data_IF_801490896104
#
_entry.id   IF_801490896104
#
_cell.length_a   1.000
_cell.length_b   1.000
_cell.length_c   1.000
_cell.angle_alpha   90.00
_cell.angle_beta   90.00
_cell.angle_gamma   90.00
#
_symmetry.space_group_name_H-M   'P 1'
#
loop_
_entity.id
_entity.type
_entity.pdbx_description
1 polymer ?
#
# COMPACT_ATOMS: atom_id res chain seq x y z
N UNK A 1 -29.84 -13.35 -16.31
CA UNK A 1 -29.22 -11.57 -16.84
C UNK A 1 -29.75 -10.55 -16.32
N UNK A 2 -28.85 -10.61 -15.59
CA UNK A 2 -28.21 -9.75 -14.49
C UNK A 2 -27.89 -7.93 -15.37
N UNK A 3 -28.22 -7.01 -14.99
CA UNK A 3 -27.40 -5.89 -15.76
C UNK A 3 -25.90 -5.35 -14.57
N UNK A 4 -24.93 -5.55 -15.10
CA UNK A 4 -23.98 -5.50 -14.19
C UNK A 4 -23.52 -3.89 -13.40
N UNK A 5 -23.34 -3.65 -12.52
CA UNK A 5 -23.49 -2.57 -11.87
C UNK A 5 -22.38 -2.30 -12.26
N UNK A 6 -21.79 -0.92 -12.50
CA UNK A 6 -20.68 -0.46 -13.48
C UNK A 6 -19.54 -0.27 -12.06
N UNK A 7 -18.32 -1.35 -13.30
CA UNK A 7 -16.90 -1.27 -11.70
C UNK A 7 -16.84 0.51 -11.77
N UNK A 8 -15.96 0.38 -10.52
CA UNK A 8 -15.47 2.05 -9.88
C UNK A 8 -14.24 2.35 -10.86
N UNK A 9 -14.06 3.35 -11.63
CA UNK A 9 -13.14 3.43 -12.60
C UNK A 9 -12.37 4.22 -11.58
N UNK A 10 -10.50 3.73 -11.32
CA UNK A 10 -9.95 4.63 -11.35
C UNK A 10 -10.06 6.56 -11.77
N UNK A 11 -10.03 6.84 -10.67
CA UNK A 11 -10.60 8.42 -11.46
C UNK A 11 -9.12 8.88 -11.91
N UNK A 12 -9.01 8.51 -13.66
CA UNK A 12 -7.52 9.21 -13.77
C UNK A 12 -8.30 10.09 -15.03
N UNK A 13 -8.10 11.39 -14.80
CA UNK A 13 -8.70 12.56 -15.63
C UNK A 13 -7.89 12.29 -17.02
N UNK A 14 -9.43 11.70 -17.96
CA UNK A 14 -9.19 11.62 -19.37
C UNK A 14 -8.71 12.89 -19.86
N UNK A 15 -7.66 12.85 -20.70
CA UNK A 15 -6.88 14.00 -21.29
C UNK A 15 -7.98 14.44 -22.21
N UNK A 16 -8.89 15.85 -21.82
CA UNK A 16 -9.59 16.34 -22.38
C UNK A 16 -9.46 16.35 -23.98
N UNK A 17 -9.83 15.87 -24.49
CA UNK A 17 -9.77 15.74 -26.22
C UNK A 17 -10.51 14.58 -26.32
N UNK A 18 -11.65 14.50 -27.39
CA UNK A 18 -12.32 13.06 -28.17
C UNK A 18 -11.32 13.13 -28.91
N UNK A 19 -10.21 12.77 -29.25
CA UNK A 19 -9.02 12.45 -30.51
C UNK A 19 -8.55 10.79 -30.41
N UNK A 20 -9.25 9.81 -31.23
CA UNK A 20 -9.42 8.53 -31.71
C UNK A 20 -7.95 8.32 -31.55
N UNK A 21 -7.01 7.43 -30.65
CA UNK A 21 -5.86 6.57 -30.10
C UNK A 21 -5.48 6.25 -31.72
N UNK A 22 -5.12 7.35 -32.49
CA UNK A 22 -3.85 6.64 -34.15
C UNK A 22 -2.68 6.36 -32.77
N UNK A 23 -2.24 5.10 -33.02
CA UNK A 23 -0.70 4.53 -32.70
C UNK A 23 -0.17 4.74 -33.73
N UNK A 24 0.40 5.92 -34.05
CA UNK A 24 1.20 6.77 -35.46
C UNK A 24 1.93 7.72 -34.83
N UNK A 25 3.58 6.93 -34.24
CA UNK A 25 4.13 7.93 -34.34
C UNK A 25 4.17 9.56 -33.69
N UNK A 26 4.33 9.30 -32.75
CA UNK A 26 4.59 10.87 -32.12
C UNK A 26 6.09 11.91 -32.54
N UNK A 27 5.22 12.63 -33.44
CA UNK A 27 6.36 13.28 -34.22
C UNK A 27 7.43 13.48 -33.41
N UNK A 28 8.60 13.66 -34.15
CA UNK A 28 9.98 13.65 -33.68
C UNK A 28 10.38 15.16 -34.23
N UNK A 29 9.45 15.77 -34.37
CA UNK A 29 9.54 17.30 -35.49
C UNK A 29 9.48 18.50 -34.40
N UNK A 30 8.84 18.13 -32.97
CA UNK A 30 9.08 19.14 -32.15
C UNK A 30 10.29 19.76 -31.65
N UNK A 31 11.27 20.70 -32.23
CA UNK A 31 12.45 21.37 -31.65
C UNK A 31 12.42 21.10 -29.61
N UNK A 32 13.25 20.52 -28.97
CA UNK A 32 13.72 20.84 -27.71
C UNK A 32 14.35 22.43 -27.25
N UNK A 33 13.97 23.20 -26.45
CA UNK A 33 14.03 24.84 -26.60
C UNK A 33 14.79 24.46 -25.56
N UNK A 34 16.32 25.63 -25.07
CA UNK A 34 17.42 25.54 -24.38
C UNK A 34 16.46 25.48 -22.58
N UNK A 35 15.75 25.82 -22.28
CA UNK A 35 14.95 25.80 -21.15
C UNK A 35 14.30 24.58 -20.97
N UNK A 36 13.88 24.13 -22.17
CA UNK A 36 13.05 22.63 -21.33
C UNK A 36 14.50 21.67 -21.24
N UNK A 37 16.02 21.82 -21.76
CA UNK A 37 17.11 21.00 -21.31
C UNK A 37 17.50 21.90 -20.01
N UNK A 38 17.10 22.66 -19.88
CA UNK A 38 17.22 22.94 -18.19
C UNK A 38 16.90 22.67 -17.36
N UNK A 39 15.39 22.59 -17.53
CA UNK A 39 14.29 21.79 -16.90
C UNK A 39 14.69 20.28 -16.28
N UNK A 40 15.03 19.98 -17.74
CA UNK A 40 15.22 18.53 -17.22
C UNK A 40 16.50 18.45 -16.53
N UNK A 41 17.54 18.80 -16.16
CA UNK A 41 18.70 18.79 -15.77
C UNK A 41 18.43 18.99 -14.72
N UNK A 42 17.57 20.27 -13.73
CA UNK A 42 17.18 20.36 -13.05
C UNK A 42 15.99 19.42 -12.12
N UNK A 43 15.07 18.45 -12.63
CA UNK A 43 14.65 17.92 -12.38
C UNK A 43 15.74 16.46 -11.70
N UNK A 44 17.03 16.27 -12.34
CA UNK A 44 17.48 15.61 -12.17
C UNK A 44 17.99 15.90 -10.92
N UNK A 45 19.15 17.31 -10.68
CA UNK A 45 19.60 17.92 -9.67
C UNK A 45 18.71 17.96 -8.60
N UNK A 46 17.53 18.36 -8.34
CA UNK A 46 16.57 17.69 -7.48
C UNK A 46 16.07 16.62 -6.60
N UNK A 47 16.49 15.41 -8.08
CA UNK A 47 16.70 14.19 -7.53
C UNK A 47 17.32 13.44 -6.64
N UNK A 48 18.72 14.12 -6.22
CA UNK A 48 19.66 14.60 -5.45
C UNK A 48 20.71 13.15 -6.50
N UNK A 49 20.76 13.68 -7.72
CA UNK A 49 21.75 12.89 -9.01
C UNK A 49 21.75 11.66 -9.17
N UNK A 50 20.20 11.18 -9.36
CA UNK A 50 19.53 9.67 -9.43
C UNK A 50 21.36 9.00 -10.95
N UNK A 51 20.94 7.70 -10.91
CA UNK A 51 21.87 7.20 -12.01
C UNK A 51 20.56 6.86 -13.33
N UNK A 52 19.57 8.00 -13.46
CA UNK A 52 19.27 7.68 -14.40
C UNK A 52 19.29 9.15 -15.70
N UNK A 53 19.02 8.76 -16.79
CA UNK A 53 18.91 9.84 -17.43
C UNK A 53 17.44 10.22 -17.95
N UNK A 54 17.10 11.31 -18.52
CA UNK A 54 15.94 11.85 -19.37
C UNK A 54 16.11 11.82 -21.00
N UNK A 55 15.20 11.29 -21.38
CA UNK A 55 15.17 11.51 -23.02
C UNK A 55 14.21 11.82 -23.34
N UNK A 56 14.22 12.84 -23.89
CA UNK A 56 12.62 14.50 -24.48
C UNK A 56 12.28 13.29 -25.59
N UNK A 57 11.53 13.87 -25.75
CA UNK A 57 10.34 13.97 -26.69
C UNK A 57 11.08 13.61 -28.30
N UNK A 58 11.51 14.17 -28.26
CA UNK A 58 13.18 14.55 -29.57
C UNK A 58 14.25 13.32 -29.91
N UNK A 59 14.03 12.33 -28.69
CA UNK A 59 15.41 11.45 -29.00
C UNK A 59 16.80 12.19 -27.78
N UNK A 60 16.69 13.37 -27.95
CA UNK A 60 18.08 14.15 -26.82
C UNK A 60 18.09 13.58 -25.40
N UNK A 61 19.08 13.29 -25.30
CA UNK A 61 19.01 12.58 -23.70
C UNK A 61 19.99 13.45 -23.07
N UNK A 62 19.38 13.81 -21.97
CA UNK A 62 19.83 14.72 -20.79
C UNK A 62 20.39 13.74 -20.06
N UNK A 63 21.64 13.83 -19.77
CA UNK A 63 22.41 12.45 -18.76
C UNK A 63 22.38 12.92 -17.18
N UNK A 64 22.03 11.63 -16.40
CA UNK A 64 22.37 12.00 -15.50
C UNK A 64 24.05 12.13 -14.69
N UNK A 65 24.11 11.93 -13.39
CA UNK A 65 25.79 11.99 -12.88
C UNK A 65 26.66 10.76 -13.05
N UNK A 66 25.97 9.74 -13.39
CA UNK A 66 26.91 8.46 -14.19
C UNK A 66 26.52 7.72 -14.79
N UNK A 67 27.03 6.50 -15.69
CA UNK A 67 26.34 5.68 -16.43
C UNK A 67 24.77 5.18 -16.04
N UNK A 68 23.82 5.67 -16.61
CA UNK A 68 22.70 5.21 -15.94
C UNK A 68 22.41 4.11 -15.94
N UNK A 69 21.30 3.47 -14.93
CA UNK A 69 20.80 2.45 -14.77
C UNK A 69 19.59 2.29 -15.48
N UNK A 70 18.60 3.27 -15.68
CA UNK A 70 17.37 3.32 -16.14
C UNK A 70 17.61 5.00 -17.51
N UNK A 71 16.49 4.91 -17.71
CA UNK A 71 16.46 5.86 -18.63
C UNK A 71 14.46 6.25 -18.74
N UNK A 72 14.35 8.16 -18.33
CA UNK A 72 13.20 8.28 -18.31
C UNK A 72 12.56 8.80 -19.42
N UNK A 73 11.90 8.31 -20.19
CA UNK A 73 11.67 8.91 -21.74
C UNK A 73 10.00 9.90 -21.48
N UNK A 74 10.37 10.83 -21.85
CA UNK A 74 9.70 11.85 -21.58
C UNK A 74 8.88 12.28 -23.31
N UNK A 75 7.46 11.89 -23.16
CA UNK A 75 6.82 11.93 -25.04
C UNK A 75 6.78 13.14 -25.17
N UNK A 76 6.24 13.66 -24.97
CA UNK A 76 5.99 15.80 -25.10
C UNK A 76 6.12 16.42 -24.13
N UNK A 77 5.85 17.59 -24.48
CA UNK A 77 6.24 19.26 -24.11
C UNK A 77 5.75 19.40 -22.56
N UNK A 78 4.34 18.95 -22.39
CA UNK A 78 3.31 19.55 -21.63
C UNK A 78 3.38 18.26 -20.65
N UNK A 79 4.06 17.02 -20.49
CA UNK A 79 4.49 16.08 -20.01
C UNK A 79 5.48 16.56 -18.70
N UNK A 80 6.47 17.03 -19.78
CA UNK A 80 7.78 18.10 -18.74
C UNK A 80 7.51 18.92 -18.11
N UNK A 81 6.36 19.91 -18.39
CA UNK A 81 5.71 21.20 -17.83
C UNK A 81 4.92 20.46 -16.19
N UNK A 82 3.86 19.65 -16.80
CA UNK A 82 3.30 18.79 -15.54
C UNK A 82 4.46 18.06 -14.79
N UNK A 83 5.24 17.38 -15.00
CA UNK A 83 6.03 16.74 -13.73
C UNK A 83 7.11 17.73 -13.26
N UNK A 84 7.40 18.76 -13.79
CA UNK A 84 8.22 20.16 -13.17
C UNK A 84 7.07 20.78 -12.34
N UNK A 85 5.77 21.10 -12.22
CA UNK A 85 5.12 21.58 -11.20
C UNK A 85 4.89 21.15 -10.47
N UNK A 86 4.46 19.38 -10.88
CA UNK A 86 3.99 18.81 -9.55
C UNK A 86 4.69 16.87 -9.64
N UNK A 87 5.65 16.86 -9.27
CA UNK A 87 6.42 16.15 -9.61
C UNK A 87 5.39 14.63 -8.84
N UNK A 88 5.76 15.22 -7.95
CA UNK A 88 4.71 13.77 -6.71
C UNK A 88 3.40 12.89 -7.29
N UNK A 89 2.51 14.14 -8.07
CA UNK A 89 1.23 13.92 -8.47
C UNK A 89 1.15 13.70 -10.48
N UNK A 90 2.53 14.27 -10.70
CA UNK A 90 2.06 14.15 -12.37
C UNK A 90 2.78 12.61 -12.68
N UNK A 91 4.18 12.85 -12.33
CA UNK A 91 4.96 11.42 -12.82
C UNK A 91 3.62 10.13 -12.91
N UNK A 92 2.70 9.83 -11.39
CA UNK A 92 1.80 8.70 -11.99
C UNK A 92 1.16 8.77 -12.60
N UNK A 93 0.25 9.64 -12.66
CA UNK A 93 -0.53 10.07 -13.93
C UNK A 93 -0.04 10.01 -15.47
N UNK A 94 1.01 10.84 -15.30
CA UNK A 94 1.91 10.61 -16.45
C UNK A 94 2.50 9.56 -17.45
N UNK A 95 2.96 8.30 -15.75
CA UNK A 95 3.35 7.13 -16.40
C UNK A 95 1.62 6.18 -16.87
N UNK A 96 0.85 6.55 -15.84
CA UNK A 96 -0.30 5.82 -16.22
C UNK A 96 -0.68 5.81 -17.65
N UNK A 97 -1.18 6.62 -18.54
CA UNK A 97 -1.29 7.01 -19.60
C UNK A 97 -0.26 6.77 -20.47
N UNK A 98 0.94 6.39 -20.18
CA UNK A 98 2.20 6.50 -21.01
C UNK A 98 2.62 7.74 -22.03
N UNK A 99 2.53 8.60 -21.41
CA UNK A 99 3.65 10.02 -21.71
C UNK A 99 4.75 10.20 -20.69
N UNK A 100 5.07 9.39 -19.57
CA UNK A 100 6.91 8.83 -19.30
C UNK A 100 6.37 7.15 -19.35
N UNK A 101 7.63 6.58 -19.96
CA UNK A 101 7.96 5.75 -19.73
C UNK A 101 9.56 5.78 -19.41
N UNK A 102 9.70 4.03 -18.88
CA UNK A 102 10.69 3.91 -18.06
C UNK A 102 11.71 2.86 -18.39
N UNK A 103 12.84 3.08 -19.53
CA UNK A 103 13.36 1.75 -20.10
C UNK A 103 14.91 1.25 -18.52
N UNK A 104 14.42 0.12 -18.64
CA UNK A 104 15.13 -0.49 -17.49
C UNK A 104 14.22 -1.20 -16.59
N UNK A 105 14.72 -1.62 -15.15
CA UNK A 105 14.20 -1.45 -14.18
C UNK A 105 13.29 -0.90 -13.45
N UNK A 106 12.12 -1.07 -13.14
CA UNK A 106 11.15 0.16 -12.93
C UNK A 106 11.49 0.53 -11.64
N UNK A 107 11.28 -0.80 -10.68
CA UNK A 107 11.53 -0.86 -9.01
C UNK A 107 13.62 -0.20 -8.60
N UNK A 108 14.23 -0.67 -9.76
CA UNK A 108 15.75 0.09 -9.18
C UNK A 108 15.63 1.65 -9.77
N UNK A 109 14.83 2.09 -11.04
CA UNK A 109 14.86 3.30 -11.05
C UNK A 109 13.91 3.96 -9.66
N UNK A 110 13.01 3.61 -9.32
CA UNK A 110 12.20 4.13 -8.35
C UNK A 110 12.85 3.80 -7.09
N UNK A 111 13.50 2.97 -6.79
CA UNK A 111 14.75 2.96 -5.49
C UNK A 111 15.95 4.09 -5.62
N UNK A 112 16.45 4.35 -6.75
CA UNK A 112 17.42 5.05 -7.14
C UNK A 112 16.61 6.79 -6.83
N UNK A 113 15.45 6.79 -7.19
CA UNK A 113 15.22 8.14 -7.10
C UNK A 113 14.45 8.88 -5.55
N UNK A 114 13.98 6.91 -5.20
CA UNK A 114 13.59 7.62 -3.59
C UNK A 114 14.97 8.31 -2.74
N UNK A 115 16.07 6.97 -2.90
CA UNK A 115 17.80 7.16 -2.26
C UNK A 115 18.17 8.39 -2.79
N UNK A 116 17.67 9.49 -3.77
CA UNK A 116 18.09 10.64 -4.29
C UNK A 116 17.52 11.29 -3.53
N UNK A 117 16.28 11.58 -3.52
CA UNK A 117 15.40 12.60 -2.71
C UNK A 117 15.38 12.71 -1.01
N UNK A 118 16.20 11.47 -0.43
CA UNK A 118 16.86 11.80 1.37
C UNK A 118 17.67 12.13 1.10
N UNK A 119 18.38 12.20 0.37
CA UNK A 119 19.63 13.12 0.26
C UNK A 119 19.67 14.42 0.05
N UNK A 120 18.57 14.91 -0.33
CA UNK A 120 17.53 16.52 -0.92
C UNK A 120 16.83 17.04 -0.21
N UNK A 121 16.57 16.44 1.06
CA UNK A 121 15.28 16.88 1.76
C UNK A 121 15.14 18.11 2.29
N UNK A 122 16.12 19.00 2.87
CA UNK A 122 16.48 19.77 3.08
C UNK A 122 16.26 21.08 2.22
N UNK A 123 16.15 20.84 0.49
CA UNK A 123 15.83 21.89 0.19
C UNK A 123 14.27 23.32 -0.01
N UNK A 124 14.46 24.55 0.06
CA UNK A 124 13.40 25.05 0.22
C UNK A 124 12.02 24.34 -1.05
N UNK A 125 12.42 23.83 -1.87
CA UNK A 125 11.33 23.43 -3.16
C UNK A 125 10.64 22.18 -2.31
N UNK A 126 11.25 21.77 -1.58
CA UNK A 126 10.63 20.75 -0.63
C UNK A 126 9.98 20.76 0.03
N UNK A 127 10.02 21.89 1.53
CA UNK A 127 9.16 22.78 2.34
C UNK A 127 8.26 23.28 1.71
N UNK A 128 8.45 23.98 0.58
CA UNK A 128 7.38 24.78 -0.19
C UNK A 128 6.23 23.67 -0.47
N UNK A 129 6.45 22.79 -1.03
CA UNK A 129 5.73 21.38 -1.52
C UNK A 129 4.59 20.80 -0.42
N UNK A 130 5.16 20.87 0.45
CA UNK A 130 5.11 20.39 1.73
C UNK A 130 3.73 20.98 2.67
N UNK A 131 4.28 22.79 2.38
CA UNK A 131 3.01 23.47 2.58
C UNK A 131 1.82 23.68 1.92
N UNK A 132 1.96 23.33 0.62
CA UNK A 132 0.81 23.15 -0.70
C UNK A 132 -0.49 22.11 -0.10
N UNK A 133 0.32 20.65 0.31
CA UNK A 133 -0.13 19.51 -0.07
C UNK A 133 -1.04 19.45 1.53
N UNK A 134 -2.17 20.15 1.81
CA UNK A 134 -2.49 20.16 3.42
C UNK A 134 -3.43 18.66 3.60
N UNK A 135 -3.13 17.94 4.52
CA UNK A 135 -3.84 16.40 5.24
C UNK A 135 -5.07 16.55 4.69
N UNK A 136 -6.24 15.67 4.39
CA UNK A 136 -7.80 15.15 4.36
C UNK A 136 -8.07 14.91 6.28
N UNK A 137 -8.91 15.42 6.99
CA UNK A 137 -9.08 14.23 7.67
C UNK A 137 -10.09 13.31 7.72
N UNK A 138 -9.99 12.47 8.50
CA UNK A 138 -10.38 11.08 8.50
C UNK A 138 -11.35 10.77 9.33
N UNK A 139 -12.77 11.17 8.56
CA UNK A 139 -13.84 10.72 9.88
C UNK A 139 -14.28 9.58 9.53
N UNK A 140 -15.35 8.92 10.47
CA UNK A 140 -15.37 7.77 10.16
C UNK A 140 -16.28 6.98 8.64
N UNK A 141 -17.28 8.48 8.94
CA UNK A 141 -17.73 8.46 6.98
C UNK A 141 -16.41 8.35 6.14
N UNK A 142 -15.78 9.11 6.41
CA UNK A 142 -14.78 9.28 5.21
C UNK A 142 -14.12 8.09 4.80
N UNK A 143 -13.53 6.96 5.99
CA UNK A 143 -12.98 6.28 6.04
C UNK A 143 -13.91 4.92 5.54
N UNK A 144 -15.39 4.61 5.72
CA UNK A 144 -15.90 3.86 4.91
C UNK A 144 -15.70 4.16 3.33
N UNK A 145 -16.10 5.54 3.01
CA UNK A 145 -15.81 5.67 1.22
C UNK A 145 -14.85 5.79 0.75
N UNK A 146 -13.00 5.88 1.63
CA UNK A 146 -11.67 5.72 1.16
C UNK A 146 -11.61 4.30 1.41
N UNK A 147 -12.55 3.43 1.89
CA UNK A 147 -11.92 1.88 1.68
C UNK A 147 -12.85 1.41 0.68
N UNK A 148 -14.19 1.68 0.52
CA UNK A 148 -15.02 1.37 -0.46
C UNK A 148 -14.44 2.23 -1.84
N UNK A 149 -13.84 2.75 -2.19
CA UNK A 149 -13.35 3.05 -3.14
C UNK A 149 -11.54 2.45 -3.57
N UNK A 150 -10.77 1.81 -2.31
CA UNK A 150 -9.74 0.68 -3.03
C UNK A 150 -10.12 -0.68 -2.90
N UNK A 151 -10.89 -1.02 -2.37
CA UNK A 151 -11.66 -2.83 -2.06
C UNK A 151 -12.43 -2.80 -2.92
N UNK A 152 -13.24 -1.82 -3.59
CA UNK A 152 -14.34 -2.46 -4.26
C UNK A 152 -14.28 -1.66 -5.83
N UNK A 153 -12.94 -1.57 -5.84
CA UNK A 153 -12.43 -0.85 -7.46
C UNK A 153 -11.89 -2.68 -7.63
N UNK A 154 -11.60 -3.39 -7.18
CA UNK A 154 -11.51 -5.03 -7.58
C UNK A 154 -12.77 -6.00 -6.73
N UNK A 155 -13.47 -7.40 -7.54
CA UNK A 155 -13.64 -8.18 -7.20
C UNK A 155 -13.24 -8.83 -6.43
N UNK A 156 -13.24 -9.97 -5.71
CA UNK A 156 -12.77 -11.03 -5.70
C UNK A 156 -11.57 -11.47 -7.09
N UNK A 157 -12.26 -11.53 -7.63
CA UNK A 157 -11.68 -11.99 -8.98
C UNK A 157 -10.56 -11.21 -9.51
N UNK A 158 -10.14 -9.91 -9.30
CA UNK A 158 -9.27 -9.25 -9.57
C UNK A 158 -8.17 -9.88 -8.68
N UNK A 159 -7.69 -9.89 -7.33
CA UNK A 159 -7.46 -9.74 -5.97
C UNK A 159 -6.95 -11.71 -6.03
N UNK A 160 -7.49 -12.32 -6.97
CA UNK A 160 -7.37 -13.95 -6.81
C UNK A 160 -6.13 -13.78 -7.95
N UNK A 161 -6.12 -13.09 -8.86
CA UNK A 161 -4.76 -13.35 -9.76
C UNK A 161 -3.27 -12.92 -9.16
N UNK A 162 -3.22 -12.34 -8.30
CA UNK A 162 -1.63 -11.77 -8.10
C UNK A 162 -1.92 -12.26 -5.95
N UNK A 163 -2.68 -12.36 -5.01
CA UNK A 163 -2.41 -12.40 -4.08
C UNK A 163 -2.31 -13.84 -3.85
N UNK A 164 -2.22 -14.42 -2.89
CA UNK A 164 -1.91 -15.98 -2.38
C UNK A 164 -3.54 -16.33 -2.26
N UNK A 165 -3.29 -17.79 -3.24
CA UNK A 165 -4.38 -18.41 -3.02
C UNK A 165 -5.35 -19.06 -1.70
N UNK A 166 -4.69 -19.01 -1.08
CA UNK A 166 -5.30 -19.95 0.14
C UNK A 166 -5.94 -18.85 1.07
N UNK A 167 -5.11 -17.98 1.73
CA UNK A 167 -5.62 -16.92 2.47
C UNK A 167 -6.13 -15.54 2.35
N UNK A 168 -5.66 -15.42 0.57
CA UNK A 168 -5.91 -13.76 0.38
C UNK A 168 -5.66 -12.80 1.27
N UNK A 169 -4.29 -12.66 1.54
CA UNK A 169 -3.26 -11.71 2.84
C UNK A 169 -3.03 -10.80 1.84
N UNK A 170 -3.63 -9.41 1.79
CA UNK A 170 -3.03 -8.50 1.45
C UNK A 170 -2.44 -7.72 2.34
N UNK A 171 -0.95 -8.38 2.73
CA UNK A 171 -0.52 -8.01 3.72
C UNK A 171 1.02 -8.45 3.66
N UNK A 172 2.13 -7.93 4.25
CA UNK A 172 3.04 -8.36 4.51
C UNK A 172 3.80 -9.82 4.70
N UNK A 173 3.75 -10.91 3.93
CA UNK A 173 4.26 -12.09 4.05
C UNK A 173 5.89 -12.16 5.17
N UNK A 174 5.90 -13.20 5.84
CA UNK A 174 7.21 -13.54 6.17
C UNK A 174 8.08 -14.96 6.07
N UNK A 175 9.28 -13.95 5.20
CA UNK A 175 10.14 -15.25 4.34
C UNK A 175 11.04 -15.43 5.19
N UNK A 176 11.25 -16.82 6.49
CA UNK A 176 12.13 -17.03 7.12
C UNK A 176 13.46 -17.95 6.33
N UNK A 177 13.24 -18.32 5.07
CA UNK A 177 13.58 -18.82 4.02
C UNK A 177 12.98 -18.08 2.52
N UNK A 178 14.74 -17.68 2.47
CA UNK A 178 14.30 -16.64 0.82
C UNK A 178 13.77 -17.30 -0.70
N UNK A 179 14.28 -18.46 -0.46
CA UNK A 179 13.18 -19.65 -1.59
C UNK A 179 11.96 -20.00 -1.44
N UNK A 180 10.83 -19.67 -0.22
CA UNK A 180 9.65 -19.96 0.25
C UNK A 180 8.28 -19.28 -0.91
N UNK A 181 7.70 -19.68 -1.36
CA UNK A 181 6.50 -19.63 -2.42
C UNK A 181 5.80 -18.45 -1.33
N UNK A 182 4.93 -17.48 -1.86
CA UNK A 182 4.64 -16.28 -1.35
C UNK A 182 3.11 -17.12 -0.56
N UNK A 183 2.44 -18.56 -0.71
CA UNK A 183 1.08 -19.21 0.19
C UNK A 183 2.34 -19.82 1.37
N UNK A 184 3.76 -20.44 1.07
CA UNK A 184 4.38 -20.35 2.46
C UNK A 184 4.67 -19.45 3.21
N UNK A 185 4.93 -18.55 2.47
CA UNK A 185 5.27 -16.64 3.24
C UNK A 185 4.53 -16.45 3.96
N UNK A 186 3.48 -16.67 3.45
CA UNK A 186 1.97 -15.88 3.95
C UNK A 186 1.50 -16.49 5.30
N UNK A 187 1.37 -17.90 5.31
CA UNK A 187 1.13 -19.35 6.39
C UNK A 187 2.33 -19.06 7.20
N UNK A 188 3.51 -18.76 6.73
CA UNK A 188 4.57 -18.50 7.80
C UNK A 188 4.30 -17.17 8.59
N UNK A 189 3.73 -16.01 8.40
CA UNK A 189 3.28 -15.22 8.54
C UNK A 189 1.97 -15.39 9.37
N UNK A 190 1.02 -16.01 9.07
CA UNK A 190 0.33 -15.96 10.20
C UNK A 190 0.71 -16.93 11.48
N UNK A 191 1.70 -17.71 10.98
CA UNK A 191 2.05 -18.05 12.24
C UNK A 191 2.91 -17.66 13.08
N UNK A 192 3.47 -16.67 12.37
CA UNK A 192 4.66 -16.02 13.44
C UNK A 192 3.72 -15.11 14.20
N UNK A 193 2.82 -14.67 13.71
CA UNK A 193 1.58 -13.84 14.24
C UNK A 193 1.16 -14.31 15.33
N UNK A 194 0.57 -15.00 15.38
CA UNK A 194 -0.07 -16.60 16.30
C UNK A 194 1.15 -16.64 17.40
N UNK A 195 2.48 -16.67 17.04
CA UNK A 195 3.65 -17.24 18.10
C UNK A 195 3.61 -16.23 18.94
N UNK A 196 3.87 -15.05 17.93
CA UNK A 196 4.16 -13.43 19.09
C UNK A 196 2.85 -12.93 20.02
N UNK A 197 1.74 -13.74 19.66
CA UNK A 197 1.11 -13.88 20.86
C UNK A 197 0.43 -14.95 21.66
N UNK A 198 1.23 -15.33 21.55
CA UNK A 198 1.26 -16.91 22.46
C UNK A 198 -0.07 -17.55 22.32
N UNK A 199 -0.39 -17.62 21.43
CA UNK A 199 -1.49 -18.28 21.01
C UNK A 199 -2.07 -19.31 21.41
N UNK A 200 -3.13 -19.63 22.25
CA UNK A 200 -3.89 -20.83 22.91
C UNK A 200 -5.19 -21.55 22.55
N UNK A 201 -5.29 -23.32 22.60
CA UNK A 201 -6.34 -23.19 22.42
C UNK A 201 -7.22 -22.94 23.09
N UNK A 202 -8.80 -21.99 22.96
CA UNK A 202 -9.71 -21.92 23.69
C UNK A 202 -9.53 -20.48 24.03
N UNK A 203 -8.30 -19.87 23.64
CA UNK A 203 -8.14 -18.06 23.54
C UNK A 203 -9.13 -17.62 22.36
N UNK A 204 -9.65 -16.14 23.39
CA UNK A 204 -11.11 -15.78 22.79
C UNK A 204 -10.30 -14.47 21.59
N UNK A 205 -9.94 -13.96 20.46
CA UNK A 205 -9.43 -13.60 19.81
C UNK A 205 -10.39 -12.10 19.45
N UNK A 206 -9.62 -10.56 19.38
CA UNK A 206 -10.83 -9.89 18.64
C UNK A 206 -9.12 -9.32 17.53
N UNK A 207 -9.80 -9.28 16.34
CA UNK A 207 -9.20 -9.16 15.42
C UNK A 207 -10.22 -7.67 15.14
N UNK A 208 -9.08 -6.75 14.50
CA UNK A 208 -9.28 -5.51 14.01
C UNK A 208 -8.44 -5.57 12.31
N UNK A 209 -9.57 -5.13 11.30
CA UNK A 209 -9.78 -5.40 10.42
C UNK A 209 -9.18 -5.98 9.84
N UNK A 210 -10.21 -7.65 9.47
CA UNK A 210 -9.77 -8.63 9.01
C UNK A 210 -9.37 -8.70 7.46
N UNK A 211 -9.97 -8.17 6.76
CA UNK A 211 -9.80 -7.98 5.24
C UNK A 211 -10.68 -9.53 4.90
N UNK A 212 -9.67 -10.32 4.07
CA UNK A 212 -10.74 -11.51 3.30
C UNK A 212 -10.42 -12.44 4.79
N UNK A 213 -10.84 -12.16 5.71
CA UNK A 213 -10.71 -13.51 6.58
C UNK A 213 -9.54 -14.55 6.84
N UNK A 214 -8.54 -14.47 6.43
CA UNK A 214 -7.65 -15.68 6.21
C UNK A 214 -6.89 -15.57 7.66
N UNK A 215 -6.19 -14.72 8.34
CA UNK A 215 -6.07 -14.97 9.75
C UNK A 215 -6.66 -15.07 10.65
N UNK A 216 -8.19 -15.01 10.92
CA UNK A 216 -8.88 -15.15 11.64
C UNK A 216 -9.22 -17.05 11.28
N UNK A 217 -9.09 -17.56 10.30
CA UNK A 217 -9.43 -18.80 9.94
C UNK A 217 -8.01 -19.19 10.45
N UNK A 218 -7.16 -18.75 10.02
CA UNK A 218 -5.70 -19.86 10.12
C UNK A 218 -5.62 -19.67 11.95
N UNK A 219 -6.21 -19.02 12.74
CA UNK A 219 -5.79 -19.13 14.50
C UNK A 219 -7.50 -19.97 14.63
N UNK A 220 -8.12 -20.15 14.09
CA UNK A 220 -9.59 -20.78 14.93
C UNK A 220 -8.88 -22.60 13.87
N UNK A 221 -8.19 -22.73 13.00
CA UNK A 221 -7.75 -24.03 12.57
C UNK A 221 -6.75 -24.37 13.18
N UNK A 222 -5.75 -24.05 13.40
CA UNK A 222 -4.39 -24.45 13.56
C UNK A 222 -4.15 -23.99 15.76
N UNK A 223 -4.34 -22.78 15.61
CA UNK A 223 -4.35 -22.38 17.28
C UNK A 223 -5.50 -23.12 18.27
N UNK A 224 -6.91 -23.33 17.36
CA UNK A 224 -7.74 -23.53 18.62
C UNK A 224 -8.72 -22.58 19.12
N UNK A 225 -8.25 -21.41 18.56
CA UNK A 225 -9.07 -20.29 19.06
C UNK A 225 -10.17 -20.22 18.53
N UNK A 226 -10.84 -19.09 19.34
CA UNK A 226 -12.33 -18.92 18.96
C UNK A 226 -12.47 -16.90 18.26
N UNK A 227 -12.38 -16.77 17.40
CA UNK A 227 -12.09 -15.56 16.57
C UNK A 227 -13.65 -14.38 16.74
N UNK A 228 -13.77 -13.04 16.77
CA UNK A 228 -14.75 -12.38 16.36
C UNK A 228 -13.62 -11.28 15.60
N UNK A 229 -13.96 -11.57 14.49
CA UNK A 229 -13.17 -10.39 13.57
C UNK A 229 -13.94 -9.41 13.05
N UNK A 230 -13.62 -8.18 12.81
CA UNK A 230 -14.30 -6.87 12.53
C UNK A 230 -13.98 -6.50 11.10
N UNK A 231 -14.43 -5.75 9.99
CA UNK A 231 -14.47 -5.15 8.82
C UNK A 231 -15.21 -4.42 8.29
N UNK A 232 -15.03 -3.78 7.79
CA UNK A 232 -16.39 -2.35 7.33
C UNK A 232 -16.61 -2.68 6.15
N UNK A 233 -16.16 -3.57 4.99
CA UNK A 233 -16.35 -4.06 3.74
C UNK A 233 -16.69 -5.25 3.85
N UNK A 234 -18.30 -4.76 3.37
CA UNK A 234 -18.95 -5.70 2.61
C UNK A 234 -18.74 -6.63 2.17
N UNK A 235 -18.30 -6.97 0.98
CA UNK A 235 -17.49 -7.62 0.09
C UNK A 235 -16.42 -8.40 0.68
N UNK A 236 -16.04 -8.28 1.34
CA UNK A 236 -14.78 -8.84 2.06
C UNK A 236 -15.24 -9.83 3.30
N UNK A 237 -16.13 -9.29 4.34
CA UNK A 237 -16.92 -10.10 5.35
C UNK A 237 -17.84 -11.13 4.62
N UNK A 238 -18.41 -10.74 3.64
CA UNK A 238 -19.59 -11.75 2.30
C UNK A 238 -18.52 -13.45 1.98
N UNK A 239 -17.26 -12.53 1.63
CA UNK A 239 -16.46 -13.68 1.03
C UNK A 239 -15.88 -14.27 2.43
N UNK A 240 -15.37 -13.67 3.34
CA UNK A 240 -14.90 -14.80 4.61
C UNK A 240 -15.74 -15.27 5.48
N UNK A 241 -16.96 -15.21 5.37
CA UNK A 241 -18.15 -15.80 5.98
C UNK A 241 -18.54 -17.45 5.10
N UNK A 242 -18.20 -17.12 3.56
CA UNK A 242 -18.42 -18.06 2.56
C UNK A 242 -17.28 -18.90 3.11
N UNK A 243 -16.00 -18.63 2.74
CA UNK A 243 -14.87 -19.40 2.97
C UNK A 243 -15.15 -20.04 4.52
N UNK A 244 -15.11 -19.41 5.85
CA UNK A 244 -15.18 -20.06 7.01
C UNK A 244 -16.00 -21.24 6.82
N UNK A 245 -17.11 -21.17 6.25
CA UNK A 245 -18.88 -21.67 6.31
C UNK A 245 -17.83 -23.24 5.63
N UNK A 246 -17.63 -22.85 4.20
CA UNK A 246 -17.06 -24.20 3.65
C UNK A 246 -15.58 -25.01 4.33
N UNK A 247 -15.18 -24.13 4.98
CA UNK A 247 -14.12 -25.35 5.38
C UNK A 247 -14.34 -25.65 7.41
N UNK A 248 -15.51 -25.28 7.48
CA UNK A 248 -16.09 -26.31 8.60
C UNK A 248 -15.90 -25.07 9.88
N UNK A 249 -15.63 -23.98 9.93
CA UNK A 249 -15.27 -22.99 11.05
C UNK A 249 -16.38 -21.65 11.35
N UNK A 250 -17.02 -22.01 10.93
CA UNK A 250 -18.52 -20.80 11.11
C UNK A 250 -18.83 -21.22 12.86
N UNK A 251 -18.77 -22.41 13.34
CA UNK A 251 -18.67 -22.34 14.65
C UNK A 251 -17.55 -21.31 15.61
N UNK A 252 -16.50 -21.31 15.24
CA UNK A 252 -15.30 -21.02 15.91
C UNK A 252 -14.65 -19.55 15.32
N UNK A 253 -15.27 -18.80 14.15
CA UNK A 253 -14.66 -17.71 13.51
C UNK A 253 -16.32 -16.71 13.57
N UNK A 254 -16.41 -15.47 13.51
CA UNK A 254 -17.75 -14.79 13.84
C UNK A 254 -16.75 -13.38 12.55
N UNK A 255 -17.66 -13.35 11.64
CA UNK A 255 -17.17 -12.30 10.90
C UNK A 255 -17.96 -11.08 11.04
N UNK A 256 -17.77 -9.76 11.46
CA UNK A 256 -18.25 -8.54 11.70
C UNK A 256 -18.55 -7.61 11.14
N UNK A 257 -19.70 -6.98 10.32
CA UNK A 257 -19.58 -6.16 9.31
C UNK A 257 -19.74 -4.55 10.57
N UNK A 258 -18.31 -4.65 10.76
CA UNK A 258 -18.62 -3.11 11.58
C UNK A 258 -17.34 -2.38 12.48
N UNK A 259 -17.68 -1.59 12.63
CA UNK A 259 -16.40 -0.63 12.83
C UNK A 259 -15.79 -0.91 13.83
N UNK A 260 -14.20 -1.13 13.77
CA UNK A 260 -13.41 -1.31 15.24
C UNK A 260 -13.56 -0.45 16.36
N UNK A 261 -13.90 0.70 16.29
CA UNK A 261 -14.35 1.43 17.28
C UNK A 261 -15.65 0.98 18.34
N UNK A 262 -16.18 0.06 17.52
CA UNK A 262 -17.73 -0.78 18.06
C UNK A 262 -17.21 -2.03 18.68
N UNK A 263 -16.32 -2.76 18.64
CA UNK A 263 -15.48 -3.42 19.54
C UNK A 263 -15.63 -4.13 20.88
N UNK A 264 -16.59 -4.86 20.95
CA UNK A 264 -17.54 -5.08 22.27
C UNK A 264 -17.05 -6.44 22.82
N UNK A 265 -17.16 -6.92 24.24
CA UNK A 265 -16.46 -7.99 24.88
C UNK A 265 -15.34 -8.04 25.41
N UNK A 266 -14.97 -9.07 25.90
CA UNK A 266 -13.90 -9.55 26.86
C UNK A 266 -12.88 -10.16 25.81
N UNK A 267 -11.58 -10.35 25.34
CA UNK A 267 -10.66 -11.07 25.26
C UNK A 267 -9.45 -11.30 25.20
N UNK A 268 -8.87 -12.95 25.32
CA UNK A 268 -7.72 -12.62 25.53
C UNK A 268 -6.31 -12.34 24.58
N UNK A 269 -6.85 -11.87 23.49
CA UNK A 269 -6.01 -11.71 22.69
C UNK A 269 -6.53 -10.71 21.84
N UNK A 270 -6.13 -9.26 21.62
CA UNK A 270 -6.35 -8.05 20.55
C UNK A 270 -5.71 -8.01 19.23
N UNK A 271 -6.00 -8.48 18.12
CA UNK A 271 -4.57 -8.19 16.56
C UNK A 271 -5.40 -7.43 15.81
N UNK A 272 -4.66 -6.57 15.29
CA UNK A 272 -4.61 -5.59 13.95
C UNK A 272 -3.30 -5.76 12.74
N UNK A 273 -3.59 -6.20 11.79
CA UNK A 273 -2.78 -6.61 10.79
C UNK A 273 -3.25 -5.71 9.24
N UNK A 274 -2.45 -4.38 9.11
CA UNK A 274 -2.54 -3.94 8.10
C UNK A 274 -3.86 -2.96 7.89
N UNK A 275 -4.09 -2.31 9.01
CA UNK A 275 -5.56 -1.65 9.01
C UNK A 275 -5.54 -0.52 9.66
N UNK A 276 -3.92 -0.03 10.48
CA UNK A 276 -3.14 1.30 11.32
C UNK A 276 -3.38 2.50 10.26
N UNK A 277 -2.69 1.79 9.26
CA UNK A 277 -2.56 3.07 8.25
C UNK A 277 -3.58 3.99 7.58
N UNK A 278 -5.15 3.18 7.75
CA UNK A 278 -6.44 3.66 7.35
C UNK A 278 -7.30 4.75 8.58
N UNK A 279 -6.35 4.17 9.87
CA UNK A 279 -7.29 4.69 11.17
C UNK A 279 -7.19 6.05 11.21
N UNK A 280 -5.94 6.75 10.66
CA UNK A 280 -5.70 8.09 10.87
C UNK A 280 -4.68 8.72 12.13
N UNK A 281 -3.86 9.41 12.08
CA UNK A 281 -3.31 9.55 13.30
C UNK A 281 -4.31 9.82 15.07
N UNK A 282 -4.89 10.93 14.66
CA UNK A 282 -5.77 11.46 15.07
C UNK A 282 -6.85 10.27 16.12
N UNK A 283 -6.91 9.10 15.74
CA UNK A 283 -7.41 8.11 16.10
C UNK A 283 -6.37 7.49 17.13
N UNK A 284 -5.35 7.37 16.88
CA UNK A 284 -4.51 6.54 17.44
C UNK A 284 -4.78 5.82 19.15
N UNK A 285 -4.94 6.98 19.77
CA UNK A 285 -5.32 6.85 21.15
C UNK A 285 -6.86 5.78 21.57
N UNK A 286 -7.83 6.38 20.61
CA UNK A 286 -8.62 5.55 20.22
C UNK A 286 -9.29 3.92 20.11
N UNK A 287 -7.91 3.57 19.53
CA UNK A 287 -7.16 2.21 18.72
C UNK A 287 -6.97 1.64 20.27
N UNK A 288 -6.00 2.33 20.99
CA UNK A 288 -5.14 1.85 22.10
C UNK A 288 -6.99 1.78 23.19
N UNK A 289 -7.60 2.73 23.35
CA UNK A 289 -8.72 2.56 24.09
C UNK A 289 -10.04 1.38 24.20
N UNK A 290 -9.72 1.06 22.76
CA UNK A 290 -10.76 -0.03 22.02
C UNK A 290 -9.76 -1.28 22.59
N UNK A 291 -8.71 -1.57 22.62
CA UNK A 291 -7.70 -2.81 22.63
C UNK A 291 -7.95 -2.56 24.36
N UNK A 292 -7.84 -1.60 25.09
CA UNK A 292 -8.07 -1.91 26.69
C UNK A 292 -9.13 -2.22 26.95
N UNK A 293 -10.21 -1.65 26.55
CA UNK A 293 -11.09 -2.11 27.41
C UNK A 293 -11.79 -3.43 26.87
N UNK A 294 -11.45 -3.98 25.40
CA UNK A 294 -11.56 -5.34 25.28
C UNK A 294 -10.74 -6.23 25.92
N UNK A 295 -9.37 -6.12 26.06
CA UNK A 295 -8.25 -7.52 26.99
C UNK A 295 -8.67 -7.69 28.33
N UNK A 296 -8.72 -8.87 27.96
CA UNK A 296 -8.70 -9.70 29.95
C UNK A 296 -7.19 -8.52 30.74
N UNK A 297 -7.57 -8.53 31.96
CA UNK A 297 -5.87 -8.56 32.72
C UNK A 297 -4.51 -9.36 32.44
N UNK A 298 -4.99 -10.19 32.00
CA UNK A 298 -3.55 -10.82 31.20
C UNK A 298 -3.28 -11.00 30.05
N UNK A 299 -3.97 -10.21 29.19
CA UNK A 299 -4.58 -9.72 27.49
C UNK A 299 -3.17 -9.29 26.77
N UNK A 300 -3.01 -9.80 25.49
CA UNK A 300 -1.82 -9.45 25.05
C UNK A 300 -2.68 -9.33 23.49
N UNK A 301 -1.62 -8.49 22.96
CA UNK A 301 -2.02 -7.58 21.82
C UNK A 301 -0.62 -7.31 20.94
N UNK A 302 -1.05 -7.33 19.01
CA UNK A 302 -0.16 -6.98 18.31
C UNK A 302 -0.91 -6.16 17.58
N UNK A 303 -0.39 -5.22 17.23
CA UNK A 303 -0.39 -4.35 15.79
C UNK A 303 1.08 -4.48 14.72
N UNK A 304 0.23 -4.49 13.32
CA UNK A 304 1.16 -4.95 12.39
C UNK A 304 0.91 -3.66 11.10
N UNK A 305 1.57 -2.97 10.90
CA UNK A 305 1.26 -1.76 10.45
C UNK A 305 2.66 -1.28 9.36
N UNK A 306 2.30 -1.27 8.03
CA UNK A 306 3.16 -0.47 7.21
C UNK A 306 3.80 1.07 8.38
N UNK A 307 5.13 1.27 8.15
CA UNK A 307 5.53 2.66 8.96
C UNK A 307 6.33 3.47 8.18
N UNK A 308 7.15 4.69 8.78
CA UNK A 308 7.78 5.29 7.93
C UNK A 308 9.16 5.68 9.19
N UNK A 309 10.18 5.83 8.27
CA UNK A 309 11.59 6.08 8.95
C UNK A 309 11.13 8.13 9.39
N UNK A 310 10.61 8.85 8.57
CA UNK A 310 10.36 10.04 9.32
C UNK A 310 8.84 10.15 9.24
N UNK A 311 8.30 11.28 9.71
CA UNK A 311 6.77 11.75 9.93
C UNK A 311 6.45 12.64 8.62
N UNK A 312 6.11 11.95 7.28
CA UNK A 312 6.05 12.83 5.98
C UNK A 312 4.26 12.42 5.69
N UNK A 313 3.83 13.08 4.71
CA UNK A 313 2.87 13.52 4.20
C UNK A 313 2.68 11.97 3.01
N UNK A 314 1.54 11.24 2.95
CA UNK A 314 1.76 10.48 1.68
C UNK A 314 1.97 10.88 0.50
N UNK A 315 2.76 10.28 -0.68
CA UNK A 315 2.83 10.51 -1.85
C UNK A 315 1.20 11.32 -2.28
N UNK A 316 1.43 12.11 -3.25
CA UNK A 316 -0.31 13.00 -3.80
C UNK A 316 -0.43 12.04 -4.82
N UNK A 317 0.04 11.45 -5.09
CA UNK A 317 -0.74 10.09 -6.82
C UNK A 317 -0.92 9.20 -6.01
N UNK A 318 -0.29 8.80 -4.99
CA UNK A 318 -0.93 7.35 -4.25
C UNK A 318 -2.21 8.10 -2.99
N UNK A 319 -1.99 9.04 -2.53
CA UNK A 319 -3.13 9.48 -1.70
C UNK A 319 -4.68 9.93 -2.57
N UNK A 320 -4.27 10.31 -3.58
CA UNK A 320 -5.04 11.01 -4.03
C UNK A 320 -5.69 9.71 -5.38
N UNK A 321 -4.48 8.72 -6.04
CA UNK A 321 -5.42 7.43 -6.84
C UNK A 321 -5.62 5.81 -6.39
N UNK A 322 -4.70 6.13 -5.56
CA UNK A 322 -4.64 4.36 -4.80
C UNK A 322 -5.28 4.39 -3.16
N UNK A 323 -5.07 5.09 -2.10
CA UNK A 323 -5.24 4.96 -1.28
C UNK A 323 -5.43 6.29 -0.15
N UNK A 324 -7.02 6.61 -0.77
CA UNK A 324 -7.39 8.47 -0.13
C UNK A 324 -7.48 8.05 1.55
N UNK A 325 -6.49 9.21 2.20
CA UNK A 325 -6.83 9.52 3.41
C UNK A 325 -5.82 8.46 4.03
N UNK A 326 -4.86 7.49 3.42
CA UNK A 326 -4.17 6.41 4.37
C UNK A 326 -2.68 7.14 4.48
N UNK A 327 -2.55 7.11 6.07
CA UNK A 327 -1.05 7.70 6.79
C UNK A 327 -0.44 6.22 7.12
N UNK A 328 1.09 6.18 6.40
CA UNK A 328 1.73 4.99 7.71
C UNK A 328 2.28 5.80 8.50
N UNK A 329 2.02 5.60 9.91
CA UNK A 329 2.96 6.38 11.05
C UNK A 329 4.93 6.49 11.21
N UNK A 330 5.58 6.80 11.69
CA UNK A 330 6.52 6.62 12.77
C UNK A 330 6.29 5.53 13.60
N UNK A 331 7.24 4.76 13.67
CA UNK A 331 7.25 3.92 15.14
C UNK A 331 6.87 5.32 16.17
N UNK A 332 7.51 5.93 16.49
CA UNK A 332 7.02 7.13 17.26
C UNK A 332 5.43 7.10 17.41
N UNK A 333 4.82 8.17 16.61
CA UNK A 333 3.67 7.88 16.09
C UNK A 333 2.69 6.90 16.42
N UNK A 334 3.04 5.66 16.60
CA UNK A 334 2.48 4.57 17.07
C UNK A 334 2.40 4.03 18.77
N UNK A 335 3.52 4.77 19.30
CA UNK A 335 2.96 4.73 20.72
C UNK A 335 2.57 5.42 21.23
N UNK A 336 1.66 6.64 20.78
CA UNK A 336 0.22 7.29 20.97
C UNK A 336 -1.13 5.91 20.93
N UNK A 337 -0.96 4.43 21.01
CA UNK A 337 -1.19 3.76 20.32
C UNK A 337 -1.75 3.05 22.42
N UNK A 338 0.08 3.20 22.76
CA UNK A 338 -0.16 2.21 24.18
C UNK A 338 0.17 2.92 25.11
N UNK A 339 1.07 4.05 24.93
CA UNK A 339 1.52 4.79 26.26
C UNK A 339 0.62 5.31 27.01
N UNK A 340 -0.73 6.42 26.63
CA UNK A 340 -1.79 7.00 26.70
C UNK A 340 -2.64 5.62 27.52
N UNK A 341 -2.71 4.62 26.98
CA UNK A 341 -3.53 3.64 27.81
C UNK A 341 -2.85 2.37 28.93
N UNK A 342 -1.76 2.94 29.25
CA UNK A 342 -0.97 1.95 29.74
C UNK A 342 -0.12 0.43 29.62
N UNK A 343 -0.33 0.63 28.32
CA UNK A 343 0.40 -0.64 28.02
C UNK A 343 1.80 -0.94 27.83
N UNK A 344 2.27 -2.01 28.27
CA UNK A 344 3.62 -2.24 28.10
C UNK A 344 3.60 -3.09 26.64
N UNK A 345 4.72 -2.46 26.20
CA UNK A 345 5.23 -2.23 24.54
C UNK A 345 6.37 -3.62 25.06
N UNK A 346 6.39 -4.94 24.82
CA UNK A 346 6.87 -6.15 24.56
C UNK A 346 7.89 -6.53 23.58
N UNK A 347 7.54 -6.25 22.49
CA UNK A 347 8.39 -6.17 21.14
C UNK A 347 8.49 -5.55 20.32
N UNK A 348 9.26 -5.27 19.22
CA UNK A 348 9.25 -4.49 18.22
C UNK A 348 9.95 -4.63 17.03
N UNK A 349 9.57 -5.55 15.73
CA UNK A 349 10.07 -5.64 15.34
C UNK A 349 9.89 -5.13 13.58
N UNK A 350 10.96 -5.04 12.91
CA UNK A 350 10.86 -4.19 11.62
C UNK A 350 10.94 -5.95 10.76
N UNK A 351 9.95 -5.64 9.90
CA UNK A 351 9.70 -6.71 8.50
C UNK A 351 10.23 -5.97 7.53
N UNK A 352 10.32 -4.43 6.82
CA UNK A 352 10.81 -4.18 5.95
C UNK A 352 10.68 -4.76 4.44
N UNK A 353 12.00 -5.81 4.65
CA UNK A 353 12.51 -6.57 3.80
C UNK A 353 12.09 -7.78 3.44
N UNK A 354 11.09 -8.42 4.03
CA UNK A 354 10.33 -9.08 4.21
C UNK A 354 8.53 -8.52 2.99
N UNK A 355 8.43 -7.16 3.27
CA UNK A 355 7.30 -6.78 2.39
C UNK A 355 8.03 -5.92 0.68
N UNK A 356 9.49 -6.14 0.94
CA UNK A 356 9.74 -5.72 -0.10
C UNK A 356 10.17 -7.65 -1.41
N UNK A 357 10.01 -8.34 -0.72
CA UNK A 357 9.66 -9.78 -1.00
C UNK A 357 8.33 -10.08 -1.25
N UNK A 358 7.68 -9.39 -0.47
CA UNK A 358 6.46 -9.81 -0.60
C UNK A 358 6.05 -8.92 -2.06
N UNK A 359 6.09 -7.93 -1.88
CA UNK A 359 6.00 -6.94 -3.28
C UNK A 359 6.80 -7.23 -4.60
N UNK A 360 7.32 -7.97 -4.48
CA UNK A 360 8.05 -8.61 -5.82
C UNK A 360 7.50 -9.72 -6.40
N UNK A 361 6.96 -10.66 -5.19
CA UNK A 361 6.15 -11.65 -5.70
C UNK A 361 4.71 -11.25 -6.35
N UNK A 362 3.85 -9.89 -5.55
CA UNK A 362 3.05 -9.69 -6.23
C UNK A 362 3.13 -8.84 -7.35
N UNK A 363 4.44 -8.28 -7.34
CA UNK A 363 4.57 -7.80 -8.93
C UNK A 363 4.35 -8.50 -10.27
N UNK A 364 5.09 -9.32 -9.94
CA UNK A 364 5.91 -10.59 -10.97
C UNK A 364 3.98 -11.39 -10.86
N UNK A 365 3.39 -11.61 -10.09
CA UNK A 365 2.09 -12.23 -10.70
C UNK A 365 1.33 -11.60 -11.02
N UNK A 366 1.36 -10.24 -11.01
CA UNK A 366 0.33 -8.85 -11.69
C UNK A 366 1.16 -9.06 -13.14
N UNK A 367 2.27 -8.98 -13.28
CA UNK A 367 2.33 -8.98 -14.73
C UNK A 367 1.90 -9.71 -14.95
N UNK A 368 2.29 -11.57 -14.76
CA UNK A 368 1.53 -12.56 -15.57
C UNK A 368 0.30 -12.85 -16.18
N UNK A 369 -0.40 -11.91 -15.41
CA UNK A 369 -1.93 -11.70 -15.58
C UNK A 369 -2.53 -10.18 -16.38
N UNK A 370 -1.36 -9.82 -16.83
CA UNK A 370 -1.45 -8.45 -17.40
C UNK A 370 -2.85 -7.95 -18.57
N UNK A 371 -2.83 -9.11 -19.25
CA UNK A 371 -3.83 -9.08 -19.87
C UNK A 371 -5.10 -9.20 -19.68
N UNK A 372 -5.22 -9.83 -18.56
CA UNK A 372 -6.77 -10.24 -18.10
C UNK A 372 -6.90 -9.35 -17.52
N UNK A 373 -6.23 -8.51 -16.45
CA UNK A 373 -6.20 -7.27 -15.60
C UNK A 373 -6.60 -6.37 -16.46
N UNK A 374 -6.24 -5.98 -17.93
CA UNK A 374 -6.52 -5.10 -18.88
C UNK A 374 -7.78 -5.40 -19.43
N UNK A 375 -8.55 -6.49 -19.38
CA UNK A 375 -10.00 -6.64 -20.16
C UNK A 375 -10.94 -6.75 -19.26
N UNK A 376 -10.66 -6.45 -17.80
CA UNK A 376 -11.42 -6.36 -16.64
C UNK A 376 -11.42 -4.98 -16.44
N UNK A 377 -10.20 -4.43 -16.59
CA UNK A 377 -10.18 -2.08 -16.41
C UNK A 377 -9.73 -1.89 -17.35
N UNK A 378 -8.32 -1.41 -17.88
CA UNK A 378 -7.87 -0.79 -18.47
C UNK A 378 -6.23 -0.77 -18.82
N UNK A 379 -6.14 -0.77 -19.86
CA UNK A 379 -4.06 -0.54 -19.89
C UNK A 379 -3.49 1.03 -18.78
N UNK A 380 -4.31 1.78 -18.52
CA UNK A 380 -3.80 2.88 -18.15
C UNK A 380 -4.18 2.55 -16.23
N UNK A 381 -4.64 1.83 -16.20
CA UNK A 381 -4.88 1.08 -14.83
C UNK A 381 -3.95 -0.31 -14.26
N UNK A 382 -3.65 -1.06 -15.56
CA UNK A 382 -2.23 -1.94 -15.75
C UNK A 382 -1.29 -0.99 -15.44
N UNK A 383 -0.61 -0.21 -15.86
CA UNK A 383 0.34 0.95 -15.63
C UNK A 383 0.22 1.39 -14.38
N UNK A 384 -0.98 2.14 -14.13
CA UNK A 384 -0.99 2.51 -12.74
C UNK A 384 -0.74 1.56 -11.63
N UNK A 385 -1.50 0.59 -11.54
CA UNK A 385 -1.07 -0.54 -10.55
C UNK A 385 0.09 -0.70 -10.06
N UNK A 386 1.29 -1.55 -11.53
CA UNK A 386 2.14 -1.84 -11.70
C UNK A 386 2.92 -0.75 -11.11
N UNK A 387 2.83 0.53 -11.38
CA UNK A 387 3.60 1.90 -10.74
C UNK A 387 3.50 1.82 -9.44
N UNK A 388 2.23 1.65 -8.58
CA UNK A 388 1.94 1.37 -7.46
C UNK A 388 2.45 0.56 -6.74
N UNK A 389 2.63 -1.46 -7.13
CA UNK A 389 3.35 -2.57 -6.52
C UNK A 389 4.74 -1.84 -6.40
N UNK A 390 5.33 -1.97 -7.85
CA UNK A 390 7.24 -1.30 -8.17
C UNK A 390 7.32 -0.70 -7.09
N UNK A 391 6.67 0.71 -6.85
CA UNK A 391 6.98 2.05 -5.89
C UNK A 391 7.08 1.70 -4.17
N UNK A 392 6.15 0.72 -4.06
CA UNK A 392 5.77 0.23 -2.63
C UNK A 392 7.43 -0.76 -2.54
N UNK A 393 7.60 -1.38 -3.75
CA UNK A 393 8.81 -2.63 -3.24
C UNK A 393 9.99 -1.52 -3.47
N UNK A 394 10.15 -0.48 -4.31
CA UNK A 394 11.71 0.37 -3.71
C UNK A 394 11.32 1.22 -2.26
N UNK A 395 10.46 1.62 -2.19
CA UNK A 395 10.38 2.25 -0.58
C UNK A 395 10.48 1.67 0.21
N UNK A 396 10.21 -0.28 0.36
CA UNK A 396 10.78 -0.46 1.13
C UNK A 396 12.19 -0.83 0.85
N UNK A 397 12.81 -1.29 -0.22
CA UNK A 397 14.20 -1.57 -0.35
C UNK A 397 14.90 0.03 -0.21
N UNK A 398 14.60 0.83 -0.06
CA UNK A 398 15.23 2.50 0.24
C UNK A 398 15.32 2.57 1.25
N UNK A 399 14.19 1.90 2.64
CA UNK A 399 14.01 2.30 3.96
C UNK A 399 12.90 3.66 4.45
N UNK A 400 12.73 4.10 3.11
CA UNK A 400 11.48 5.54 3.43
C UNK A 400 10.22 4.61 4.24
N UNK A 401 9.90 3.21 3.49
CA UNK A 401 8.60 2.25 4.59
C UNK A 401 9.56 1.83 5.30
N UNK A 402 8.86 1.56 6.11
CA UNK A 402 9.83 0.73 7.21
C UNK A 402 8.04 -0.77 7.56
N UNK A 403 8.08 -1.28 8.13
CA UNK A 403 6.58 -2.43 8.68
C UNK A 403 7.21 -2.81 9.73
N UNK A 404 6.23 -2.47 10.91
CA UNK A 404 6.44 -3.16 12.59
C UNK A 404 5.35 -3.92 12.89
N UNK A 405 5.95 -5.00 13.78
CA UNK A 405 4.99 -5.54 14.41
C UNK A 405 4.89 -5.40 15.76
N UNK A 406 4.33 -5.11 16.29
CA UNK A 406 4.28 -4.35 18.11
C UNK A 406 3.87 -5.08 18.92
N UNK A 407 4.27 -5.89 19.51
CA UNK A 407 3.93 -7.27 20.71
C UNK A 407 3.65 -5.79 21.76
N UNK A 408 2.60 -6.18 22.79
CA UNK A 408 2.07 -5.37 23.67
C UNK A 408 1.02 -6.20 25.01
N UNK A 409 1.48 -5.37 26.25
CA UNK A 409 0.56 -6.23 26.98
C UNK A 409 -0.64 -5.39 27.89
N UNK A 410 -1.67 -5.59 28.42
CA UNK A 410 -2.12 -4.68 29.65
C UNK A 410 -1.48 -5.74 30.65
N UNK A 411 -0.50 -4.68 31.46
CA UNK A 411 0.25 -4.51 32.49
C UNK A 411 1.72 -5.71 32.69
#
# INVERSE_FOLDING_TARGET
>A
MRKGKGAATLSIPAAGGEGTLDTQSASTTTPVLALERWLARKLLELSGHPRVSIVLWNGEEVPGAAAPLARMHIRDRDALYRLIRHPYLHFGDLYSVGRIEIEGDLVQFLETAYRGFDSARDTWFTQLQHLLNRPRANTPADSRENIHHHYDLGNEEFYELWLDREAMQYTCAYFPDPGMTLEDAQRAKMDHVCRKLRLKPGDRVAEAGCGWGGLARHMARYYGATVRAYNISHEQVAYARGQAAAQGLAGRVEYVEDDYRNIDGEYDVFVSVGMLEHVGRDHYRTLGAVADRCLTEAGRGLIHSIGRDQAERMVAWIEQRIFPGAYPPTLREMMEIFEPNGFSVLDVENLRLHYAKTLEHWLARFDLHAEEIERIFDGAFVRAWRLYLAGSQAGFLAGTLQLFQIVFTRG
#
